data_IF_651917857290
#
_entry.id   IF_651917857290
#
_cell.length_a   1.000
_cell.length_b   1.000
_cell.length_c   1.000
_cell.angle_alpha   90.00
_cell.angle_beta   90.00
_cell.angle_gamma   90.00
#
_symmetry.space_group_name_H-M   'P 1'
#
loop_
_entity.id
_entity.type
_entity.pdbx_description
1 polymer ?
#
# COMPACT_ATOMS: atom_id res chain seq x y z
N UNK A 1 7.84 -14.57 2.46
CA UNK A 1 8.79 -13.62 1.89
C UNK A 1 8.50 -11.96 2.25
N UNK A 2 9.41 -11.18 3.00
CA UNK A 2 9.15 -10.42 2.44
C UNK A 2 8.90 -9.29 1.50
N UNK A 3 7.97 -8.35 1.43
CA UNK A 3 7.29 -7.54 -0.19
C UNK A 3 7.37 -6.16 0.22
N UNK A 4 7.89 -5.41 -0.49
CA UNK A 4 7.60 -4.28 -0.16
C UNK A 4 6.38 -3.36 -0.77
N UNK A 5 5.30 -2.98 -0.08
CA UNK A 5 4.40 -2.64 -0.91
C UNK A 5 4.58 -1.16 -1.01
N UNK A 6 4.05 -0.22 -1.83
CA UNK A 6 3.15 0.82 -2.48
C UNK A 6 1.94 1.21 -2.25
N UNK A 7 1.67 1.71 -1.01
CA UNK A 7 0.23 2.23 -0.94
C UNK A 7 -0.66 3.14 -2.17
N UNK A 8 -0.77 2.63 -3.63
CA UNK A 8 -1.44 3.43 -4.29
C UNK A 8 -2.53 4.92 -3.60
N UNK A 9 -2.27 5.75 -4.59
CA UNK A 9 -3.01 6.88 -4.75
C UNK A 9 -3.05 7.88 -3.37
N UNK A 10 -2.16 7.06 -1.98
CA UNK A 10 -1.42 8.26 -0.46
C UNK A 10 -0.23 9.00 -1.50
N UNK A 11 0.01 9.76 -0.74
CA UNK A 11 1.00 10.86 -1.12
C UNK A 11 1.22 11.53 0.66
N UNK A 12 2.60 10.72 0.68
CA UNK A 12 2.90 11.47 2.05
C UNK A 12 3.38 13.23 1.82
N UNK A 13 3.52 13.78 2.83
CA UNK A 13 3.87 15.16 2.58
C UNK A 13 4.48 15.63 1.77
N UNK A 14 5.68 14.89 1.34
CA UNK A 14 6.65 15.36 -0.13
C UNK A 14 6.38 14.94 -0.89
N UNK A 15 4.71 14.12 -1.33
CA UNK A 15 4.78 13.78 -2.89
C UNK A 15 4.84 12.27 -3.01
N UNK A 16 5.33 11.37 -2.29
CA UNK A 16 6.41 10.27 -2.40
C UNK A 16 4.73 9.68 -1.74
N UNK A 17 4.53 7.86 -2.21
CA UNK A 17 3.74 7.36 -1.95
C UNK A 17 4.47 7.00 -1.08
N UNK A 18 3.22 5.95 -0.15
CA UNK A 18 3.76 5.70 1.39
C UNK A 18 4.01 4.24 0.65
N UNK A 19 4.86 3.64 1.43
CA UNK A 19 5.49 2.26 1.46
C UNK A 19 5.51 1.40 2.92
N UNK A 20 4.86 0.42 2.82
CA UNK A 20 5.24 -0.63 3.78
C UNK A 20 5.87 -1.83 3.88
N UNK A 21 7.07 -2.58 4.49
CA UNK A 21 7.05 -3.87 4.57
C UNK A 21 6.22 -5.19 4.79
N UNK A 22 6.16 -5.90 4.64
CA UNK A 22 5.27 -7.05 5.36
C UNK A 22 5.59 -8.28 4.62
N UNK A 23 5.31 -9.68 5.74
CA UNK A 23 5.16 -10.77 5.21
C UNK A 23 4.12 -11.32 4.92
N UNK A 24 3.10 -10.28 4.79
CA UNK A 24 1.12 -11.38 4.30
C UNK A 24 1.22 -11.24 3.41
N UNK A 25 0.58 -12.40 2.80
CA UNK A 25 0.43 -12.54 1.49
C UNK A 25 -0.25 -11.71 0.81
N UNK A 26 -0.44 -11.60 -1.06
CA UNK A 26 -1.04 -11.26 -1.61
C UNK A 26 -2.58 -11.86 -1.96
N UNK A 27 -3.95 -10.28 -1.69
CA UNK A 27 -5.32 -10.92 -1.25
C UNK A 27 -5.52 -10.57 -0.01
N UNK A 28 -4.08 -10.00 0.75
CA UNK A 28 -4.73 -10.04 2.36
C UNK A 28 -4.88 -8.78 2.41
N UNK A 29 -5.85 -7.77 3.33
CA UNK A 29 -6.72 -6.56 3.15
C UNK A 29 -6.14 -5.84 4.44
N UNK A 30 -5.43 -5.58 4.60
CA UNK A 30 -4.63 -4.13 5.81
C UNK A 30 -5.59 -3.13 5.95
N UNK A 31 -5.42 -2.25 6.92
CA UNK A 31 -5.77 -0.85 7.53
C UNK A 31 -4.40 -0.22 7.87
N UNK A 32 -3.97 1.33 6.68
CA UNK A 32 -2.84 2.00 6.91
C UNK A 32 -3.71 3.34 7.25
N UNK A 33 -2.56 4.33 8.04
CA UNK A 33 -3.27 5.53 8.63
C UNK A 33 -2.32 6.43 7.46
N UNK A 34 -3.20 7.21 6.57
CA UNK A 34 -3.15 8.25 5.81
C UNK A 34 -3.24 9.72 5.93
N UNK A 35 -2.75 10.17 6.19
CA UNK A 35 -3.47 11.80 6.49
C UNK A 35 -4.13 11.91 8.25
N UNK A 36 -3.33 10.58 8.93
CA UNK A 36 -4.10 10.59 10.07
C UNK A 36 -5.64 9.79 10.47
N UNK A 37 -6.01 9.54 8.65
CA UNK A 37 -7.22 8.62 8.63
C UNK A 37 -6.91 7.07 8.55
N UNK A 38 -7.64 6.35 8.67
CA UNK A 38 -7.50 4.90 8.70
C UNK A 38 -8.05 4.44 7.19
N UNK A 39 -7.05 3.96 6.26
CA UNK A 39 -7.97 3.56 5.26
C UNK A 39 -7.17 1.97 4.70
N UNK A 40 -7.77 1.26 4.34
CA UNK A 40 -8.00 -0.32 3.96
C UNK A 40 -7.64 -0.46 2.57
N UNK A 41 -6.65 -1.46 2.58
CA UNK A 41 -6.04 -1.50 1.57
C UNK A 41 -5.77 -3.10 1.03
N UNK A 42 -5.66 -3.14 -0.54
CA UNK A 42 -5.50 -4.75 -0.81
C UNK A 42 -4.24 -5.01 -1.37
N UNK A 43 -3.54 -5.85 -0.60
CA UNK A 43 -1.98 -6.45 -0.96
C UNK A 43 -1.80 -7.61 -2.58
N UNK A 44 -1.34 -6.75 -3.60
CA UNK A 44 -1.87 -6.89 -4.54
C UNK A 44 -0.32 -7.98 -5.01
N UNK A 45 0.04 -9.21 -6.28
CA UNK A 45 0.67 -9.72 -7.02
C UNK A 45 1.32 -8.39 -7.95
N UNK A 46 0.91 -7.43 -8.16
CA UNK A 46 1.53 -6.64 -9.13
C UNK A 46 2.47 -5.92 -9.36
N UNK A 47 3.30 -6.16 -9.40
CA UNK A 47 4.73 -5.26 -8.97
C UNK A 47 4.87 -3.63 -10.22
N UNK A 48 5.34 -3.06 -9.35
CA UNK A 48 5.68 -1.55 -9.92
C UNK A 48 7.23 -1.59 -10.49
N UNK A 49 7.49 -0.26 -11.00
CA UNK A 49 8.77 -0.24 -11.75
C UNK A 49 9.87 0.07 -11.10
N UNK A 50 9.34 0.09 -9.33
CA UNK A 50 10.58 0.71 -8.35
C UNK A 50 10.97 -0.42 -7.46
N UNK A 51 10.49 -1.74 -7.51
CA UNK A 51 10.71 -2.80 -7.28
C UNK A 51 9.94 -3.06 -6.01
N UNK A 52 8.98 -2.43 -5.79
CA UNK A 52 7.81 -2.76 -4.82
C UNK A 52 6.42 -3.16 -5.41
N UNK A 53 5.71 -4.17 -4.89
CA UNK A 53 4.07 -4.47 -5.18
C UNK A 53 3.00 -2.95 -4.90
N UNK A 54 2.06 -3.26 -5.66
CA UNK A 54 0.39 -2.54 -5.07
C UNK A 54 0.31 -2.83 -4.41
N UNK A 55 -0.06 -1.91 -3.37
CA UNK A 55 -1.36 -1.61 -2.46
C UNK A 55 -2.71 -1.05 -2.88
N UNK A 56 -3.33 -1.81 -3.66
CA UNK A 56 -4.50 -0.80 -4.14
C UNK A 56 -5.82 -0.25 -2.96
N UNK A 57 -6.10 0.65 -2.84
CA UNK A 57 -7.08 1.02 -1.74
C UNK A 57 -8.33 0.51 -2.07
N UNK A 58 -8.83 -0.06 -0.55
CA UNK A 58 -10.42 -0.49 -1.27
C UNK A 58 -11.53 0.42 -0.19
N UNK A 59 -11.50 1.65 0.09
CA UNK A 59 -12.27 2.54 0.70
C UNK A 59 -11.65 3.92 -0.67
N UNK A 60 -12.86 3.80 -1.43
CA UNK A 60 -13.22 5.42 -2.33
C UNK A 60 -14.42 5.52 -1.51
N UNK A 61 -14.90 6.85 -1.03
CA UNK A 61 -15.86 7.71 -0.71
C UNK A 61 -15.26 9.11 -0.97
#
# INVERSE_FOLDING_TARGET
MLRRYTLLRTAGQDGTPDQIPTTQPPGTVITHLVGGCPQRFELTDAPLGDGTYAAEPLDYL
#
